data_IF_832494314741
#
_entry.id   IF_832494314741
#
_cell.length_a   1.000
_cell.length_b   1.000
_cell.length_c   1.000
_cell.angle_alpha   90.00
_cell.angle_beta   90.00
_cell.angle_gamma   90.00
#
_symmetry.space_group_name_H-M   'P 1'
#
loop_
_entity.id
_entity.type
_entity.pdbx_description
1 polymer ?
#
# COMPACT_ATOMS: atom_id res chain seq x y z
N UNK A 1 26.43 1.84 8.46
CA UNK A 1 26.37 0.08 7.86
C UNK A 1 25.67 0.34 6.81
N UNK A 2 24.74 1.19 6.47
CA UNK A 2 23.70 1.61 5.27
C UNK A 2 22.74 0.90 5.04
N UNK A 3 22.18 -0.06 6.24
CA UNK A 3 20.45 -0.15 6.44
C UNK A 3 19.29 0.62 6.94
N UNK A 4 18.19 0.75 6.16
CA UNK A 4 17.40 1.16 6.27
C UNK A 4 16.61 0.52 7.76
N UNK A 5 16.12 1.24 8.43
CA UNK A 5 15.18 0.77 9.53
C UNK A 5 13.68 0.93 9.03
N UNK A 6 13.11 -0.38 8.91
CA UNK A 6 11.69 -0.69 9.19
C UNK A 6 11.11 -0.19 9.70
N UNK A 7 11.13 -1.49 10.66
CA UNK A 7 10.31 -1.32 12.08
C UNK A 7 11.24 -1.33 13.05
N UNK A 8 10.70 -0.96 14.37
CA UNK A 8 11.01 -1.60 15.48
C UNK A 8 9.91 -1.60 16.64
N UNK A 9 9.74 -2.92 17.14
CA UNK A 9 9.08 -3.26 17.94
C UNK A 9 9.58 -3.52 19.54
N UNK A 10 9.15 -3.40 20.80
CA UNK A 10 9.17 -3.08 21.84
C UNK A 10 7.82 -4.20 22.64
N UNK A 11 8.00 -5.09 23.33
CA UNK A 11 7.33 -5.89 23.86
C UNK A 11 7.07 -5.64 25.71
N UNK A 12 6.32 -5.53 25.95
CA UNK A 12 6.07 -5.64 27.74
C UNK A 12 6.87 -7.12 28.25
N UNK A 13 7.12 -7.79 27.35
CA UNK A 13 7.93 -8.80 27.63
C UNK A 13 9.11 -8.74 27.67
N UNK A 14 9.80 -7.71 27.11
CA UNK A 14 11.47 -7.04 26.81
C UNK A 14 12.06 -7.60 25.32
N UNK A 15 11.10 -8.05 24.70
CA UNK A 15 11.37 -8.44 23.62
C UNK A 15 11.42 -6.98 22.45
N UNK A 16 12.68 -6.90 22.27
CA UNK A 16 12.81 -5.91 21.12
C UNK A 16 13.20 -6.57 19.57
N UNK A 17 12.41 -6.11 19.24
CA UNK A 17 12.69 -6.25 17.24
C UNK A 17 12.93 -5.60 16.54
N UNK A 18 13.70 -5.41 15.56
CA UNK A 18 14.56 -4.53 14.86
C UNK A 18 14.62 -5.40 13.47
N UNK A 19 13.49 -4.62 12.43
CA UNK A 19 13.13 -4.80 10.89
C UNK A 19 13.85 -3.82 10.08
N UNK A 20 15.16 -4.41 9.66
CA UNK A 20 16.18 -3.71 8.80
C UNK A 20 15.83 -3.86 6.81
N UNK A 21 16.11 -3.40 6.60
CA UNK A 21 15.97 -3.21 4.40
C UNK A 21 17.17 -2.34 4.47
N UNK A 22 17.74 -3.08 2.84
CA UNK A 22 18.19 -2.05 2.19
C UNK A 22 17.57 -0.85 1.46
N UNK A 23 18.25 0.60 1.32
CA UNK A 23 17.68 1.30 1.45
C UNK A 23 17.04 0.81 -0.28
N UNK A 24 15.93 1.60 -0.62
CA UNK A 24 15.39 1.18 -1.99
C UNK A 24 16.08 2.64 -2.83
N UNK A 25 16.84 2.47 -3.76
CA UNK A 25 17.32 3.12 -5.07
C UNK A 25 16.39 3.13 -5.95
N UNK A 26 15.61 3.65 -6.63
CA UNK A 26 15.04 3.61 -8.18
C UNK A 26 15.63 3.12 -9.17
N UNK A 27 17.09 3.56 -9.17
CA UNK A 27 18.14 3.30 -10.50
C UNK A 27 18.56 1.78 -10.23
N UNK A 28 18.51 1.27 -8.87
CA UNK A 28 19.51 0.02 -8.58
C UNK A 28 18.77 -1.13 -8.73
N UNK A 29 19.24 -2.25 -9.66
CA UNK A 29 18.31 -2.98 -10.18
C UNK A 29 19.38 -4.24 -10.54
N UNK A 30 19.94 -5.37 -9.95
CA UNK A 30 18.73 -5.93 -9.20
C UNK A 30 18.68 -5.22 -7.59
N UNK A 31 17.24 -5.58 -6.72
CA UNK A 31 17.06 -5.20 -5.38
C UNK A 31 17.81 -6.50 -4.86
N UNK A 32 18.77 -6.13 -4.00
CA UNK A 32 19.23 -6.47 -2.57
C UNK A 32 18.79 -7.06 -1.76
N UNK A 33 18.36 -8.17 -1.54
CA UNK A 33 17.60 -8.62 0.00
C UNK A 33 18.68 -8.95 0.85
N UNK A 34 18.35 -8.94 2.22
CA UNK A 34 18.97 -8.99 3.05
C UNK A 34 19.46 -10.54 3.43
N UNK A 35 20.58 -10.72 3.79
CA UNK A 35 21.16 -12.11 4.09
C UNK A 35 21.33 -12.51 5.91
N UNK A 36 21.70 -13.30 5.98
CA UNK A 36 21.88 -13.87 7.52
C UNK A 36 23.03 -13.29 8.44
N UNK A 37 23.89 -12.78 7.46
CA UNK A 37 25.40 -12.03 7.51
C UNK A 37 24.82 -11.06 7.90
N UNK A 38 24.21 -10.15 7.11
CA UNK A 38 23.87 -9.11 7.60
C UNK A 38 23.11 -8.38 8.67
N UNK A 39 22.07 -9.80 8.93
CA UNK A 39 21.56 -9.42 10.22
C UNK A 39 22.01 -9.83 11.73
N UNK A 40 22.97 -10.63 11.26
CA UNK A 40 24.49 -10.87 12.31
C UNK A 40 24.88 -9.77 13.03
N UNK A 41 25.62 -8.79 11.88
CA UNK A 41 26.22 -7.76 11.31
C UNK A 41 25.58 -6.73 12.64
N UNK A 42 24.22 -6.59 12.20
CA UNK A 42 23.55 -5.43 12.79
C UNK A 42 23.25 -5.63 14.10
N UNK A 43 23.11 -7.21 14.54
CA UNK A 43 22.89 -7.50 16.16
C UNK A 43 23.44 -7.59 16.76
N UNK A 44 25.50 -7.79 16.00
CA UNK A 44 26.42 -7.39 17.03
C UNK A 44 26.36 -6.11 17.64
N UNK A 45 26.48 -5.19 16.53
CA UNK A 45 26.24 -4.10 16.45
C UNK A 45 25.09 -3.04 17.57
N UNK A 46 24.33 -3.64 17.41
CA UNK A 46 22.72 -3.15 18.54
C UNK A 46 23.21 -3.82 20.11
N UNK A 47 24.00 -4.98 20.11
CA UNK A 47 24.21 -5.84 21.54
C UNK A 47 25.19 -4.55 22.50
N UNK A 48 26.04 -4.05 21.54
CA UNK A 48 27.04 -3.11 22.28
C UNK A 48 26.68 -1.63 22.13
N UNK A 49 25.60 -1.34 21.76
CA UNK A 49 25.03 0.17 21.60
C UNK A 49 24.11 0.15 22.70
N UNK A 50 23.37 -0.72 22.57
CA UNK A 50 22.20 -0.90 23.58
C UNK A 50 22.81 -1.13 24.86
N UNK A 51 24.16 -2.06 25.31
CA UNK A 51 24.68 -2.14 26.54
C UNK A 51 25.36 -0.72 26.79
N UNK A 52 26.08 -0.14 26.53
CA UNK A 52 26.03 1.94 25.87
C UNK A 52 25.31 2.16 26.84
N UNK A 53 24.20 2.31 26.04
CA UNK A 53 22.83 3.44 26.54
C UNK A 53 22.12 2.91 27.29
N UNK A 54 22.33 1.56 28.43
CA UNK A 54 21.81 0.86 29.69
C UNK A 54 20.17 0.53 29.20
N UNK A 55 20.21 0.08 27.85
CA UNK A 55 18.55 0.05 27.58
C UNK A 55 18.23 -1.10 27.50
N UNK A 56 17.36 -1.67 28.37
CA UNK A 56 16.52 -2.53 29.15
C UNK A 56 16.02 -3.79 28.22
N UNK A 57 16.55 -4.60 27.87
CA UNK A 57 16.16 -5.79 26.92
C UNK A 57 16.24 -7.53 27.34
N UNK A 58 15.14 -8.28 27.16
CA UNK A 58 15.26 -9.72 27.40
C UNK A 58 16.24 -10.55 26.06
N UNK A 59 15.32 -9.87 25.09
CA UNK A 59 15.66 -10.83 23.87
C UNK A 59 15.31 -10.03 22.91
N UNK A 60 16.57 -9.93 21.80
CA UNK A 60 16.69 -8.86 20.69
C UNK A 60 16.75 -9.74 19.22
N UNK A 61 15.42 -9.59 18.43
CA UNK A 61 15.55 -10.08 17.19
C UNK A 61 15.99 -9.04 16.23
N UNK A 62 16.50 -9.84 15.27
CA UNK A 62 16.88 -8.40 13.94
C UNK A 62 16.80 -9.55 12.84
N UNK A 63 16.01 -9.29 11.93
CA UNK A 63 15.44 -9.52 10.57
C UNK A 63 14.97 -8.35 9.58
N UNK A 64 14.90 -9.04 8.64
CA UNK A 64 14.35 -8.21 7.23
C UNK A 64 12.33 -8.89 7.49
N UNK A 65 11.81 -7.19 6.97
CA UNK A 65 10.11 -7.49 7.04
C UNK A 65 9.83 -8.59 6.30
N UNK A 66 10.30 -9.23 5.38
CA UNK A 66 9.66 -10.44 4.50
C UNK A 66 8.26 -9.80 3.46
N UNK A 67 7.53 -10.60 3.42
CA UNK A 67 6.57 -10.43 2.46
C UNK A 67 5.42 -9.25 3.30
N UNK A 68 5.76 -9.35 4.01
CA UNK A 68 4.17 -8.09 4.93
C UNK A 68 5.11 -6.91 5.19
N UNK A 69 5.33 -6.50 4.26
CA UNK A 69 6.72 -5.27 4.81
C UNK A 69 5.71 -4.11 5.10
N UNK A 70 6.14 -3.32 6.30
CA UNK A 70 5.29 -1.78 6.98
C UNK A 70 5.72 -1.07 5.69
N UNK A 71 4.73 -0.25 5.44
CA UNK A 71 4.64 1.10 4.48
C UNK A 71 4.61 2.01 5.31
N UNK A 72 5.79 3.07 5.36
CA UNK A 72 5.65 4.12 6.33
C UNK A 72 5.78 5.41 5.66
N UNK A 73 6.73 5.48 4.69
CA UNK A 73 7.08 6.26 4.06
C UNK A 73 6.31 6.59 2.84
N UNK A 74 6.91 8.29 2.00
CA UNK A 74 6.38 7.85 0.59
C UNK A 74 7.02 7.15 -0.32
N UNK A 75 8.29 7.00 0.14
CA UNK A 75 8.84 6.36 -1.07
C UNK A 75 8.80 4.33 -1.07
N UNK A 76 8.19 4.10 0.08
CA UNK A 76 7.52 2.96 0.33
C UNK A 76 6.26 2.75 -0.72
N UNK A 77 5.56 3.78 -0.99
CA UNK A 77 4.13 3.75 -1.78
C UNK A 77 4.15 3.49 -3.23
N UNK A 78 5.45 4.71 -3.57
CA UNK A 78 6.58 4.88 -4.60
C UNK A 78 6.93 3.34 -5.31
N UNK A 79 7.33 2.68 -4.34
CA UNK A 79 8.19 1.50 -4.29
C UNK A 79 7.09 0.57 -4.89
N UNK A 80 6.16 0.58 -3.92
CA UNK A 80 5.17 -0.74 -4.38
C UNK A 80 4.07 -0.17 -5.06
N UNK A 81 3.84 0.60 -5.81
CA UNK A 81 2.71 1.04 -6.69
C UNK A 81 2.49 -0.42 -7.45
N UNK A 82 0.94 -0.74 -7.80
CA UNK A 82 0.59 -1.81 -8.01
C UNK A 82 0.11 -3.25 -7.42
N UNK A 83 1.17 -2.97 -6.08
CA UNK A 83 1.22 -3.96 -5.15
C UNK A 83 -0.38 -3.99 -4.83
N UNK A 84 -0.76 -5.49 -4.12
CA UNK A 84 -2.07 -5.08 -2.79
C UNK A 84 -1.15 -4.76 -1.81
N UNK A 85 -1.91 -4.06 -1.32
CA UNK A 85 -1.37 -3.83 0.12
C UNK A 85 -2.86 -3.94 1.38
N UNK A 86 -2.54 -3.93 2.59
CA UNK A 86 -3.76 -3.87 3.68
C UNK A 86 -3.47 -2.50 4.11
N UNK A 87 -4.28 -1.49 4.41
CA UNK A 87 -4.93 -0.47 4.97
C UNK A 87 -5.09 -0.31 6.01
N UNK A 88 -4.86 0.27 7.36
CA UNK A 88 -6.26 0.72 8.03
C UNK A 88 -6.01 2.29 8.78
N UNK A 89 -6.85 2.54 8.64
CA UNK A 89 -7.11 3.73 8.66
C UNK A 89 -6.91 4.60 10.40
N UNK A 90 -6.76 5.41 10.40
CA UNK A 90 -6.66 6.31 12.01
C UNK A 90 -8.78 6.19 12.18
N UNK A 91 -9.06 7.43 11.60
CA UNK A 91 -10.76 7.07 11.45
C UNK A 91 -11.28 6.32 10.77
N UNK A 92 -12.53 5.88 10.92
CA UNK A 92 -13.15 5.04 10.13
C UNK A 92 -13.99 6.87 8.74
N UNK A 93 -13.65 5.93 7.65
CA UNK A 93 -14.13 6.32 6.51
C UNK A 93 -15.51 7.04 6.39
N UNK A 94 -16.68 6.74 7.14
CA UNK A 94 -17.83 7.30 7.51
C UNK A 94 -18.44 7.05 6.23
N UNK A 95 -20.02 7.51 6.14
CA UNK A 95 -20.26 6.56 5.45
C UNK A 95 -20.38 7.25 3.41
N UNK A 96 -19.19 8.04 3.50
CA UNK A 96 -19.51 8.80 1.97
C UNK A 96 -18.38 8.95 1.23
N UNK A 97 -17.05 8.36 1.65
CA UNK A 97 -16.17 7.88 0.52
C UNK A 97 -15.33 6.81 0.22
N UNK A 98 -16.69 6.18 -0.82
CA UNK A 98 -16.07 5.43 -2.01
C UNK A 98 -16.40 5.65 -3.22
N UNK A 99 -15.25 6.64 -3.89
CA UNK A 99 -15.23 7.08 -5.38
C UNK A 99 -15.89 6.02 -6.18
N UNK A 100 -16.79 5.06 -6.30
CA UNK A 100 -17.39 4.12 -7.28
C UNK A 100 -18.91 3.42 -6.56
N UNK A 101 -19.59 4.50 -6.35
CA UNK A 101 -21.07 4.33 -5.63
C UNK A 101 -21.66 3.34 -4.72
N UNK A 102 -20.72 2.61 -4.03
CA UNK A 102 -20.76 1.32 -2.96
C UNK A 102 -20.65 2.06 -2.21
N UNK A 103 -21.60 2.10 -1.42
CA UNK A 103 -21.66 2.17 0.54
C UNK A 103 -20.81 1.06 1.02
N UNK A 104 -19.32 1.57 1.56
CA UNK A 104 -18.77 0.93 2.29
C UNK A 104 -19.53 1.11 3.92
N UNK A 105 -19.56 0.05 4.65
CA UNK A 105 -19.51 -0.20 5.75
C UNK A 105 -18.91 1.26 6.54
N UNK A 106 -19.48 2.28 6.96
CA UNK A 106 -19.21 3.21 7.68
C UNK A 106 -18.31 3.70 8.72
N UNK A 107 -18.46 2.25 9.67
CA UNK A 107 -17.42 1.73 10.52
C UNK A 107 -16.13 1.02 10.05
N UNK A 108 -15.60 1.09 8.72
CA UNK A 108 -14.87 -0.45 8.13
C UNK A 108 -13.64 0.74 8.33
N UNK A 109 -12.42 -0.05 9.08
CA UNK A 109 -11.50 0.65 9.63
C UNK A 109 -10.06 0.30 8.41
N UNK A 110 -10.14 -1.35 8.20
CA UNK A 110 -9.70 -1.93 7.65
C UNK A 110 -10.04 -2.57 6.03
N UNK A 111 -8.97 -2.31 4.92
CA UNK A 111 -9.47 -2.42 4.11
C UNK A 111 -7.81 -3.00 2.91
N UNK A 112 -7.73 -3.56 1.74
CA UNK A 112 -6.89 -4.40 1.29
C UNK A 112 -7.68 -4.07 -0.08
N UNK A 113 -6.28 -3.88 -1.06
CA UNK A 113 -6.39 -3.22 -2.57
C UNK A 113 -5.15 -3.07 -2.88
N UNK A 114 -5.29 -3.30 -4.41
CA UNK A 114 -4.41 -2.67 -5.26
C UNK A 114 -3.77 -1.13 -5.09
N UNK A 115 -2.39 -0.79 -4.57
CA UNK A 115 -2.26 -0.07 -4.57
C UNK A 115 -1.62 1.21 -5.77
N UNK A 116 -2.14 2.19 -6.03
CA UNK A 116 -2.15 3.20 -7.30
C UNK A 116 -1.58 4.88 -6.95
N UNK A 117 -1.14 5.35 -7.44
CA UNK A 117 -0.41 6.90 -7.20
C UNK A 117 -2.14 7.37 -8.05
N UNK A 118 -2.72 8.38 -6.99
CA UNK A 118 -3.69 8.82 -7.87
C UNK A 118 -3.33 9.90 -7.83
N UNK A 119 -3.23 10.11 -9.35
CA UNK A 119 -3.82 11.73 -10.32
C UNK A 119 -4.51 12.48 -9.62
N UNK A 120 -4.40 13.80 -9.42
CA UNK A 120 -5.35 14.75 -8.78
C UNK A 120 -6.43 14.73 -9.78
N UNK A 121 -7.63 14.57 -9.45
CA UNK A 121 -8.82 15.19 -10.28
C UNK A 121 -8.52 16.23 -11.17
N UNK A 122 -8.47 16.44 -12.26
CA UNK A 122 -8.23 18.11 -13.20
C UNK A 122 -9.17 18.14 -13.27
N UNK A 123 -9.71 19.25 -11.96
CA UNK A 123 -10.90 19.78 -12.34
C UNK A 123 -10.51 21.13 -12.83
N UNK A 124 -10.86 21.01 -14.15
CA UNK A 124 -10.45 22.54 -14.74
C UNK A 124 -11.07 23.78 -13.68
N UNK A 125 -10.22 24.58 -13.72
CA UNK A 125 -10.72 25.69 -12.80
C UNK A 125 -11.49 26.90 -12.91
N UNK A 126 -12.62 26.31 -13.10
CA UNK A 126 -13.83 27.25 -13.30
C UNK A 126 -14.20 27.62 -12.06
N UNK A 127 -13.01 29.34 -11.85
CA UNK A 127 -13.06 30.59 -11.10
C UNK A 127 -12.26 30.32 -10.01
N UNK A 128 -11.04 31.16 -9.92
CA UNK A 128 -10.13 31.16 -8.44
C UNK A 128 -10.34 31.88 -7.39
N UNK A 129 -10.07 31.27 -6.07
CA UNK A 129 -10.72 31.59 -4.55
C UNK A 129 -9.40 32.76 -4.55
N UNK A 130 -10.26 33.98 -4.55
CA UNK A 130 -9.54 35.21 -3.85
C UNK A 130 -9.46 35.32 -2.69
N UNK A 131 -8.01 34.35 -2.25
CA UNK A 131 -7.05 34.13 -0.54
C UNK A 131 -6.04 33.84 -1.16
N UNK A 132 -4.80 33.69 -1.51
CA UNK A 132 -3.66 32.94 -1.94
C UNK A 132 -3.26 32.29 -0.79
N UNK A 133 -3.14 30.73 -0.72
CA UNK A 133 -2.77 30.01 0.26
C UNK A 133 -1.22 30.60 0.28
N UNK A 134 -0.11 30.11 1.01
CA UNK A 134 1.36 30.79 1.50
C UNK A 134 1.60 29.44 0.54
N UNK A 135 3.34 30.53 -0.20
CA UNK A 135 4.14 29.13 -0.90
C UNK A 135 5.42 28.36 -0.20
N UNK A 136 4.43 27.36 0.00
CA UNK A 136 5.35 26.21 0.61
C UNK A 136 4.90 25.04 0.66
N UNK A 137 3.16 24.90 0.58
CA UNK A 137 3.14 23.09 0.81
C UNK A 137 3.56 22.64 -0.79
N UNK A 138 4.22 21.21 -0.67
CA UNK A 138 4.62 20.24 -1.56
C UNK A 138 3.00 19.89 -2.42
N UNK A 139 2.99 19.35 -3.48
CA UNK A 139 1.85 18.57 -3.82
C UNK A 139 1.46 17.27 -3.08
N UNK A 140 0.54 17.55 -2.49
CA UNK A 140 0.11 16.62 -1.17
C UNK A 140 0.11 14.95 -2.48
N UNK A 141 1.25 14.26 -2.37
CA UNK A 141 1.14 12.74 -3.03
C UNK A 141 -0.35 12.07 -2.79
N UNK A 142 -1.55 11.86 -3.36
CA UNK A 142 -2.53 11.66 -2.69
C UNK A 142 -2.20 10.24 -3.14
N UNK A 143 -2.49 9.30 -2.32
CA UNK A 143 -2.19 7.83 -2.82
C UNK A 143 -4.11 7.13 -2.34
N UNK A 144 -4.03 5.94 -3.54
CA UNK A 144 -5.17 5.13 -3.37
C UNK A 144 -4.88 4.06 -3.78
N UNK A 145 -5.93 3.19 -2.98
CA UNK A 145 -6.50 2.09 -3.08
C UNK A 145 -7.50 1.14 -3.98
N UNK A 146 -7.36 0.18 -5.02
CA UNK A 146 -8.68 -0.17 -5.70
C UNK A 146 -8.72 -1.54 -5.36
N UNK A 147 -9.94 -1.78 -4.88
CA UNK A 147 -10.72 -2.69 -4.65
C UNK A 147 -11.38 -3.40 -4.91
N UNK A 148 -12.41 -4.81 -5.34
CA UNK A 148 -13.85 -4.95 -5.16
C UNK A 148 -14.35 -5.65 -4.36
N UNK A 149 -15.55 -5.46 -3.54
CA UNK A 149 -15.96 -5.94 -2.39
C UNK A 149 -16.79 -7.07 -2.83
N UNK A 150 -16.26 -8.43 -2.98
CA UNK A 150 -17.30 -9.78 -2.91
C UNK A 150 -18.46 -9.83 -1.90
N UNK A 151 -19.74 -10.02 -2.13
CA UNK A 151 -20.55 -10.01 -0.78
C UNK A 151 -20.34 -11.31 -0.44
N UNK A 152 -20.74 -11.65 1.04
CA UNK A 152 -20.31 -12.43 1.75
C UNK A 152 -21.47 -13.60 1.35
N UNK A 153 -21.09 -14.91 0.65
CA UNK A 153 -21.79 -15.60 0.09
C UNK A 153 -22.47 -16.61 1.19
N UNK A 154 -23.05 -17.06 1.48
CA UNK A 154 -23.80 -17.79 2.71
C UNK A 154 -22.77 -19.45 2.45
N UNK A 155 -22.26 -20.31 3.34
CA UNK A 155 -22.19 -21.94 3.10
C UNK A 155 -22.62 -22.47 2.02
N UNK A 156 -22.17 -22.82 0.76
CA UNK A 156 -23.12 -23.46 -0.33
C UNK A 156 -23.90 -22.72 -1.53
N UNK A 157 -23.75 -21.58 -1.67
CA UNK A 157 -23.75 -20.75 -3.30
C UNK A 157 -22.60 -20.09 -3.71
N UNK A 158 -23.14 -21.41 -5.04
CA UNK A 158 -22.10 -21.39 -6.03
C UNK A 158 -22.39 -19.79 -6.66
N UNK A 159 -21.48 -19.51 -7.11
CA UNK A 159 -21.15 -17.70 -7.84
C UNK A 159 -22.09 -18.29 -9.37
N UNK A 160 -23.11 -17.05 -9.55
CA UNK A 160 -23.86 -17.95 -10.70
C UNK A 160 -23.08 -17.24 -12.11
N UNK A 161 -22.93 -17.96 -13.02
CA UNK A 161 -22.51 -17.67 -14.74
C UNK A 161 -22.97 -16.14 -15.22
N UNK A 162 -23.99 -15.78 -14.47
CA UNK A 162 -24.58 -14.14 -14.96
C UNK A 162 -23.97 -13.08 -14.15
N UNK A 163 -23.39 -13.36 -13.37
CA UNK A 163 -22.72 -12.48 -11.91
C UNK A 163 -22.42 -11.47 -12.79
N UNK A 164 -22.97 -10.19 -12.63
CA UNK A 164 -22.28 -8.94 -12.95
C UNK A 164 -21.38 -8.64 -12.45
N UNK A 165 -20.07 -7.60 -13.07
CA UNK A 165 -19.09 -7.43 -12.32
C UNK A 165 -18.96 -6.61 -11.29
N UNK A 166 -18.49 -7.11 -10.08
CA UNK A 166 -18.75 -6.52 -8.68
C UNK A 166 -17.59 -4.96 -9.21
N UNK A 167 -18.85 -3.91 -8.57
CA UNK A 167 -18.31 -2.11 -8.86
C UNK A 167 -16.58 -2.53 -8.28
N UNK A 168 -16.09 -1.15 -9.30
CA UNK A 168 -14.39 -0.98 -8.51
C UNK A 168 -14.63 -0.36 -7.72
N UNK A 169 -14.17 -0.39 -6.11
CA UNK A 169 -14.52 0.67 -5.09
C UNK A 169 -13.03 0.99 -5.13
N UNK A 170 -12.99 2.38 -4.74
CA UNK A 170 -11.94 3.27 -4.83
C UNK A 170 -11.51 4.31 -3.62
N UNK A 171 -10.37 4.36 -2.78
CA UNK A 171 -9.97 4.33 -1.60
C UNK A 171 -8.69 5.88 -1.92
N UNK A 172 -9.07 6.78 -1.54
CA UNK A 172 -8.25 8.11 -1.37
C UNK A 172 -7.93 8.00 -0.29
N UNK A 173 -6.45 8.22 0.15
CA UNK A 173 -5.94 8.40 1.47
C UNK A 173 -4.58 9.04 1.23
N UNK A 174 -4.17 10.25 2.21
CA UNK A 174 -3.08 10.23 3.10
C UNK A 174 -2.30 9.83 3.90
N UNK A 175 -0.91 9.48 4.12
CA UNK A 175 -0.49 8.73 4.42
C UNK A 175 -0.45 9.41 6.10
N UNK A 176 -1.21 10.74 6.11
CA UNK A 176 -1.40 11.44 7.60
C UNK A 176 -2.72 10.55 8.32
N UNK A 177 -3.34 9.90 7.46
CA UNK A 177 -4.64 8.86 7.28
C UNK A 177 -4.35 7.83 8.08
N UNK A 178 -3.46 7.31 7.47
CA UNK A 178 -3.16 5.75 7.72
C UNK A 178 -2.64 5.77 9.25
N UNK A 179 -3.29 4.65 9.88
CA UNK A 179 -2.80 4.49 11.59
C UNK A 179 -1.82 3.21 10.86
N UNK A 180 -1.86 2.57 9.94
CA UNK A 180 -1.19 1.53 9.69
C UNK A 180 -1.40 1.24 7.93
N UNK A 181 -0.30 1.15 7.09
CA UNK A 181 -0.05 0.24 5.71
C UNK A 181 1.21 -0.94 5.77
N UNK A 182 0.67 -2.17 5.17
CA UNK A 182 1.70 -3.40 5.06
C UNK A 182 1.25 -3.75 3.47
N UNK A 183 2.33 -4.48 2.87
CA UNK A 183 2.22 -5.22 1.55
C UNK A 183 1.37 -6.22 2.01
N UNK A 184 0.02 -6.68 1.40
CA UNK A 184 -0.59 -8.32 1.33
C UNK A 184 0.29 -9.51 1.68
N UNK A 185 0.27 -10.13 2.42
CA UNK A 185 1.10 -11.19 2.41
C UNK A 185 0.63 -12.61 1.63
N UNK A 186 0.72 -12.23 0.40
CA UNK A 186 0.08 -13.04 -1.25
C UNK A 186 1.10 -13.91 -1.44
N UNK A 187 0.88 -15.45 -0.90
CA UNK A 187 2.25 -16.28 -1.60
C UNK A 187 1.86 -17.08 -2.78
N UNK A 188 1.82 -16.55 -4.10
CA UNK A 188 1.67 -17.55 -5.19
C UNK A 188 2.86 -19.18 -5.29
N UNK A 189 2.21 -19.69 -5.33
CA UNK A 189 3.08 -21.19 -5.41
C UNK A 189 3.30 -21.34 -6.70
N UNK A 190 3.19 -20.51 -7.90
CA UNK A 190 3.37 -20.82 -9.19
C UNK A 190 4.69 -20.02 -9.00
N UNK A 191 5.75 -20.32 -9.52
CA UNK A 191 6.96 -20.22 -9.42
C UNK A 191 7.48 -18.70 -9.86
N UNK A 192 8.14 -17.78 -9.53
CA UNK A 192 8.73 -16.77 -9.64
C UNK A 192 8.51 -16.24 -10.99
N UNK A 193 7.25 -15.44 -11.20
CA UNK A 193 7.06 -14.73 -12.39
C UNK A 193 7.66 -13.25 -11.82
N UNK A 194 9.15 -12.70 -12.62
CA UNK A 194 9.02 -11.47 -12.29
C UNK A 194 8.28 -10.60 -13.43
N UNK A 195 7.46 -10.15 -12.31
CA UNK A 195 6.22 -9.10 -12.80
C UNK A 195 6.19 -8.43 -11.83
N UNK A 196 6.93 -7.27 -12.41
CA UNK A 196 6.47 -5.64 -11.91
C UNK A 196 4.62 -5.86 -12.26
N UNK A 197 4.19 -4.65 -11.02
CA UNK A 197 3.03 -4.95 -11.78
C UNK A 197 2.16 -4.16 -12.81
N UNK A 198 1.70 -4.84 -13.86
CA UNK A 198 1.58 -4.08 -15.67
C UNK A 198 0.28 -2.85 -14.82
N UNK A 199 0.76 -2.00 -15.41
CA UNK A 199 -0.45 -1.00 -15.75
C UNK A 199 -1.75 -1.56 -16.34
N UNK A 200 -2.62 -1.17 -15.92
CA UNK A 200 -3.81 -1.70 -16.71
C UNK A 200 -3.89 -0.77 -18.18
N UNK A 201 -4.08 -1.56 -18.83
CA UNK A 201 -4.01 -1.15 -20.38
C UNK A 201 -5.66 -0.63 -20.34
N UNK A 202 -6.32 1.12 -20.55
CA UNK A 202 -7.19 0.96 -20.72
C UNK A 202 -7.69 0.41 -22.36
N UNK A 203 -8.73 0.06 -22.17
CA UNK A 203 -9.33 -0.76 -23.48
C UNK A 203 -10.00 0.64 -24.18
N UNK A 204 -9.78 1.55 -24.99
CA UNK A 204 -10.04 2.10 -26.21
C UNK A 204 -11.73 1.67 -26.86
N UNK A 205 -12.57 2.34 -25.93
CA UNK A 205 -13.82 2.15 -26.32
C UNK A 205 -13.88 2.86 -28.21
N UNK A 206 -14.00 1.73 -29.55
CA UNK A 206 -14.21 2.03 -30.30
C UNK A 206 -15.53 1.84 -30.53
N UNK A 207 -16.11 3.35 -30.50
CA UNK A 207 -17.29 3.75 -31.25
C UNK A 207 -18.32 3.86 -32.24
N UNK A 208 -19.44 2.62 -32.13
CA UNK A 208 -20.28 2.45 -33.24
C UNK A 208 -21.16 3.47 -33.84
N UNK A 209 -20.83 3.71 -34.92
CA UNK A 209 -21.49 4.41 -35.79
C UNK A 209 -21.96 3.96 -37.02
N UNK A 210 -23.60 3.72 -37.05
CA UNK A 210 -24.01 3.20 -38.31
C UNK A 210 -24.73 4.32 -39.36
N UNK A 211 -24.47 3.41 -40.47
CA UNK A 211 -25.23 4.42 -41.57
C UNK A 211 -25.32 3.14 -42.79
N UNK A 212 -26.75 3.10 -42.45
CA UNK A 212 -27.71 3.09 -43.98
C UNK A 212 -27.10 1.87 -44.51
N UNK A 213 -28.48 1.03 -45.12
CA UNK A 213 -28.92 0.71 -46.48
C UNK A 213 -28.26 1.46 -47.39
N UNK A 214 -27.70 1.22 -49.07
CA UNK A 214 -29.33 0.41 -49.63
C UNK A 214 -28.89 -0.72 -50.73
N UNK A 215 -30.06 -1.19 -50.83
CA UNK A 215 -30.11 -2.63 -52.01
C UNK A 215 -29.50 -3.62 -52.42
#
# INVERSE_FOLDING_TARGET
MGFDLVDLERSAGGLLRVTIDWPWVAASSPERAITVEDCERVTRQLQLLLEVEAVDYKRLEVGSPGIDRPLRHAADFERFVGSVIDVTLKQPIGAAVAAGGVAVAANRKKFRGTLERATAPEAAPESPPESAPEPGAAPVSHWQIVWRDEPVRKPGQRPSKKSQPLPLQVLGFELSELREARLAPIVNFKGRSATAPAAPTAEAGGSHTGKADPK
#
